data_IF_826012084363
#
_entry.id   IF_826012084363
#
_cell.length_a   1.000
_cell.length_b   1.000
_cell.length_c   1.000
_cell.angle_alpha   90.00
_cell.angle_beta   90.00
_cell.angle_gamma   90.00
#
_symmetry.space_group_name_H-M   'P 1'
#
loop_
_entity.id
_entity.type
_entity.pdbx_description
1 polymer ?
#
# COMPACT_ATOMS: atom_id res chain seq x y z
N UNK A 1 24.63 -15.36 7.25
CA UNK A 1 23.58 -14.00 7.24
C UNK A 1 23.04 -13.69 5.74
N UNK A 2 21.78 -13.90 5.71
CA UNK A 2 21.12 -14.18 5.03
C UNK A 2 20.95 -12.54 4.22
N UNK A 3 21.49 -12.27 2.68
CA UNK A 3 21.64 -11.23 2.40
C UNK A 3 19.66 -11.11 1.55
N UNK A 4 19.50 -10.27 2.16
CA UNK A 4 18.07 -10.10 1.14
C UNK A 4 18.15 -8.71 -0.14
N UNK A 5 18.95 -8.92 -0.36
CA UNK A 5 19.03 -7.53 -1.56
C UNK A 5 19.54 -8.73 -2.31
N UNK A 6 20.14 -9.65 -2.14
CA UNK A 6 19.97 -11.23 -3.24
C UNK A 6 18.65 -11.54 -3.15
N UNK A 7 17.64 -11.13 -2.90
CA UNK A 7 16.79 -11.38 -3.64
C UNK A 7 15.65 -10.93 -4.50
N UNK A 8 16.56 -9.72 -5.14
CA UNK A 8 15.95 -8.85 -6.12
C UNK A 8 17.27 -8.58 -6.93
N UNK A 9 18.49 -9.59 -6.79
CA UNK A 9 19.46 -9.27 -8.12
C UNK A 9 18.44 -10.15 -9.08
N UNK A 10 18.44 -9.06 -9.96
CA UNK A 10 18.10 -9.34 -11.80
C UNK A 10 18.98 -8.83 -12.53
N UNK A 11 19.70 -9.45 -13.22
CA UNK A 11 20.42 -9.55 -14.86
C UNK A 11 19.61 -10.08 -15.96
N UNK A 12 19.02 -8.92 -16.67
CA UNK A 12 18.01 -9.74 -17.57
C UNK A 12 17.33 -8.41 -18.26
N UNK A 13 17.19 -8.73 -19.52
CA UNK A 13 16.42 -7.49 -20.03
C UNK A 13 15.03 -7.87 -21.04
N UNK A 14 14.99 -9.59 -20.99
CA UNK A 14 13.60 -9.87 -21.79
C UNK A 14 12.49 -10.16 -21.12
N UNK A 15 11.56 -9.96 -21.65
CA UNK A 15 10.03 -9.78 -20.59
C UNK A 15 9.85 -11.06 -20.41
N UNK A 16 10.51 -12.60 -20.80
CA UNK A 16 10.43 -13.56 -20.12
C UNK A 16 11.22 -13.56 -18.24
N UNK A 17 11.89 -13.18 -18.13
CA UNK A 17 13.16 -13.06 -17.29
C UNK A 17 12.12 -11.93 -16.51
N UNK A 18 12.15 -10.91 -16.99
CA UNK A 18 11.41 -9.59 -15.67
C UNK A 18 10.33 -10.51 -15.58
N UNK A 19 9.42 -11.45 -15.97
CA UNK A 19 8.49 -12.08 -15.53
C UNK A 19 8.69 -12.87 -14.66
N UNK A 20 9.87 -13.88 -14.54
CA UNK A 20 9.79 -14.82 -13.79
C UNK A 20 10.59 -14.27 -12.50
N UNK A 21 11.28 -13.34 -12.48
CA UNK A 21 11.62 -12.20 -11.65
C UNK A 21 10.82 -11.66 -10.44
N UNK A 22 9.77 -11.14 -11.17
CA UNK A 22 8.42 -10.27 -10.37
C UNK A 22 7.64 -11.83 -9.75
N UNK A 23 7.25 -13.08 -10.64
CA UNK A 23 7.17 -13.88 -9.82
C UNK A 23 7.59 -14.94 -8.65
N UNK A 24 9.37 -14.78 -8.74
CA UNK A 24 9.89 -14.79 -7.54
C UNK A 24 9.85 -13.72 -6.66
N UNK A 25 9.99 -12.34 -6.61
CA UNK A 25 9.69 -11.54 -5.60
C UNK A 25 8.35 -11.77 -5.14
N UNK A 26 7.24 -11.75 -5.80
CA UNK A 26 6.41 -12.34 -4.97
C UNK A 26 6.54 -13.29 -4.31
N UNK A 27 7.51 -14.31 -4.44
CA UNK A 27 7.01 -15.68 -3.46
C UNK A 27 7.81 -14.94 -2.53
N UNK A 28 8.99 -14.48 -2.55
CA UNK A 28 9.59 -13.76 -1.40
C UNK A 28 9.11 -12.72 -0.24
N UNK A 29 7.77 -12.37 -0.74
CA UNK A 29 6.88 -11.42 0.03
C UNK A 29 6.60 -11.81 1.79
N UNK A 30 6.24 -13.03 1.87
CA UNK A 30 5.92 -13.82 3.12
C UNK A 30 7.03 -13.80 3.77
N UNK A 31 8.52 -14.25 3.47
CA UNK A 31 9.53 -14.30 4.18
C UNK A 31 10.62 -13.08 4.35
N UNK A 32 10.52 -11.92 3.67
CA UNK A 32 10.53 -10.52 4.13
C UNK A 32 9.98 -9.96 5.39
N UNK A 33 8.66 -9.99 5.23
CA UNK A 33 7.15 -10.03 6.19
C UNK A 33 7.82 -10.63 7.73
N UNK A 34 7.88 -11.70 7.42
CA UNK A 34 8.59 -12.33 8.37
C UNK A 34 9.91 -11.64 9.32
N UNK A 35 11.14 -11.67 8.65
CA UNK A 35 11.94 -10.91 8.85
C UNK A 35 12.08 -9.38 9.48
N UNK A 36 11.69 -8.76 8.59
CA UNK A 36 11.13 -7.54 9.48
C UNK A 36 10.21 -7.55 10.99
N UNK A 37 9.47 -8.18 10.67
CA UNK A 37 8.39 -8.61 12.27
C UNK A 37 9.45 -9.34 13.47
N UNK A 38 10.05 -10.13 12.91
CA UNK A 38 11.47 -10.72 14.40
C UNK A 38 12.31 -9.59 14.21
N UNK A 39 12.58 -8.77 13.72
CA UNK A 39 13.20 -7.32 14.53
C UNK A 39 12.32 -6.39 14.95
N UNK A 40 11.02 -6.11 14.60
CA UNK A 40 10.26 -5.21 15.05
C UNK A 40 10.31 -5.75 17.16
N UNK A 41 9.85 -7.64 16.31
CA UNK A 41 9.65 -8.02 17.76
C UNK A 41 10.99 -7.99 18.41
N UNK A 42 12.30 -8.36 18.07
CA UNK A 42 13.40 -8.00 19.31
C UNK A 42 13.66 -6.78 19.50
N UNK A 43 13.03 -5.24 18.67
CA UNK A 43 12.46 -3.99 19.76
C UNK A 43 11.98 -3.87 20.30
N UNK A 44 10.63 -4.95 20.97
CA UNK A 44 9.70 -4.77 21.99
C UNK A 44 10.46 -5.48 23.07
N UNK A 45 11.07 -6.50 22.79
CA UNK A 45 11.04 -7.29 23.70
C UNK A 45 12.61 -6.61 24.49
N UNK A 46 13.60 -6.03 23.95
CA UNK A 46 14.78 -4.64 24.36
C UNK A 46 14.10 -3.43 25.00
N UNK A 47 12.32 -3.71 25.15
CA UNK A 47 11.85 -2.51 25.30
C UNK A 47 12.26 -1.15 24.68
N UNK A 48 12.60 -1.14 23.55
CA UNK A 48 13.02 0.09 22.75
C UNK A 48 11.56 0.87 22.16
N UNK A 49 11.12 -0.09 21.81
CA UNK A 49 9.71 0.09 21.34
C UNK A 49 8.24 -0.56 21.44
N UNK A 50 7.17 0.25 21.59
CA UNK A 50 5.94 -0.52 21.77
C UNK A 50 5.26 -1.09 20.45
N UNK A 51 4.25 -2.09 20.26
CA UNK A 51 3.53 -2.18 19.36
C UNK A 51 2.24 -1.26 18.50
N UNK A 52 1.93 -0.51 19.51
CA UNK A 52 1.15 0.79 19.45
C UNK A 52 1.69 2.19 19.05
N UNK A 53 3.18 2.11 18.98
CA UNK A 53 4.04 2.86 18.23
C UNK A 53 4.43 2.69 16.80
N UNK A 54 4.15 1.40 16.67
CA UNK A 54 4.96 1.01 15.12
C UNK A 54 3.76 1.37 13.46
N UNK A 55 4.43 2.31 13.28
CA UNK A 55 3.60 2.70 11.56
C UNK A 55 5.04 2.20 10.78
N UNK A 56 3.88 0.84 9.83
CA UNK A 56 4.91 0.68 8.50
C UNK A 56 4.35 1.69 7.32
N UNK A 57 5.22 2.36 6.73
CA UNK A 57 5.14 2.92 5.15
C UNK A 57 5.17 2.05 4.04
N UNK A 58 4.74 1.79 3.15
CA UNK A 58 5.36 0.72 2.38
C UNK A 58 4.55 1.18 0.54
N UNK A 59 5.25 1.13 -0.32
CA UNK A 59 5.13 1.24 -1.76
C UNK A 59 5.01 -0.03 -2.35
N UNK A 60 3.75 0.15 -3.42
CA UNK A 60 4.01 -1.12 -4.06
C UNK A 60 3.89 -2.36 -3.97
N UNK A 61 4.68 -3.95 -3.90
CA UNK A 61 4.39 -4.86 -3.99
C UNK A 61 5.52 -4.74 -2.16
N UNK A 62 5.78 -3.67 -1.81
CA UNK A 62 6.50 -3.62 -0.16
C UNK A 62 5.03 -3.63 0.89
N UNK A 63 3.97 -2.98 0.22
CA UNK A 63 2.78 -3.01 0.68
C UNK A 63 2.42 -4.35 1.56
N UNK A 64 2.24 -5.21 0.46
CA UNK A 64 1.87 -6.51 1.04
C UNK A 64 2.89 -7.60 1.80
N UNK A 65 4.23 -6.99 1.61
CA UNK A 65 5.62 -7.14 2.83
C UNK A 65 5.12 -6.66 4.14
N UNK A 66 4.52 -5.12 4.09
CA UNK A 66 4.07 -4.23 5.31
C UNK A 66 2.60 -5.45 5.91
N UNK A 67 2.20 -5.93 4.93
CA UNK A 67 0.73 -6.97 5.57
C UNK A 67 0.85 -7.72 5.90
N UNK A 68 2.22 -8.77 5.80
CA UNK A 68 3.30 -10.03 6.06
C UNK A 68 3.93 -9.23 7.58
N UNK A 69 4.15 -8.44 7.71
CA UNK A 69 4.97 -7.90 8.93
C UNK A 69 3.64 -7.98 9.91
N UNK A 70 2.18 -7.28 9.66
CA UNK A 70 1.57 -7.16 10.81
C UNK A 70 0.89 -8.95 10.79
N UNK A 71 0.96 -9.28 10.05
CA UNK A 71 0.32 -10.79 9.87
C UNK A 71 0.78 -11.31 10.83
N UNK A 72 2.09 -11.71 11.06
CA UNK A 72 3.26 -12.08 11.74
C UNK A 72 3.27 -12.01 13.18
N UNK A 73 3.73 -10.62 13.06
CA UNK A 73 3.16 -9.70 14.51
C UNK A 73 2.19 -10.24 15.44
N UNK A 74 1.24 -9.96 14.73
CA UNK A 74 -0.82 -10.62 15.54
C UNK A 74 -0.34 -11.71 15.71
N UNK A 75 0.50 -12.98 14.94
CA UNK A 75 0.97 -14.65 15.51
C UNK A 75 1.71 -14.05 16.47
N UNK A 76 2.90 -13.34 16.83
CA UNK A 76 3.85 -13.47 17.80
C UNK A 76 2.98 -12.75 19.25
N UNK A 77 2.11 -12.08 18.87
CA UNK A 77 1.90 -11.21 20.09
C UNK A 77 0.22 -11.26 20.59
N UNK A 78 -0.13 -12.18 20.07
CA UNK A 78 -1.51 -13.28 20.45
C UNK A 78 -2.65 -12.66 20.13
N UNK A 79 -2.53 -11.74 18.85
CA UNK A 79 -3.86 -11.00 17.97
C UNK A 79 -3.43 -9.66 18.02
N UNK A 80 -2.37 -9.45 18.73
CA UNK A 80 -2.52 -7.48 19.17
C UNK A 80 -1.60 -7.22 17.46
N UNK A 81 -2.19 -6.07 17.24
CA UNK A 81 -1.85 -5.32 15.51
C UNK A 81 -0.82 -4.28 16.29
N UNK A 82 -0.13 -3.69 15.19
CA UNK A 82 0.85 -3.27 15.07
C UNK A 82 -0.16 -1.77 15.07
N UNK A 83 0.31 -0.40 15.13
CA UNK A 83 -0.58 0.69 15.19
C UNK A 83 -1.50 0.89 13.79
N UNK A 84 -0.30 1.17 12.79
CA UNK A 84 -0.87 1.56 11.67
C UNK A 84 0.23 1.36 10.15
N UNK A 85 -0.36 0.41 9.21
CA UNK A 85 -0.29 0.30 8.09
C UNK A 85 -0.49 1.24 6.83
N UNK A 86 0.45 2.20 6.09
CA UNK A 86 0.03 2.45 5.38
C UNK A 86 0.57 2.39 4.17
N UNK A 87 -0.26 2.02 2.94
CA UNK A 87 0.27 1.80 1.92
C UNK A 87 0.11 2.62 0.68
N UNK A 88 0.93 2.58 -0.19
CA UNK A 88 1.30 3.42 -1.00
C UNK A 88 1.30 3.18 -2.90
N UNK A 89 0.01 2.52 -3.17
CA UNK A 89 -0.09 2.32 -4.56
C UNK A 89 -0.36 0.92 -4.27
N UNK A 90 -0.28 -0.20 -3.61
CA UNK A 90 -0.01 -1.81 -3.59
C UNK A 90 -0.14 -2.49 -5.01
N UNK A 91 0.44 -3.21 -5.26
CA UNK A 91 1.07 -3.76 -6.61
C UNK A 91 -0.67 -5.37 -6.72
N UNK A 92 -0.88 -4.96 -8.25
CA UNK A 92 -2.07 -5.51 -8.35
C UNK A 92 -1.86 -6.81 -8.82
N UNK A 93 -0.39 -7.04 -9.95
CA UNK A 93 -0.22 -8.08 -10.37
C UNK A 93 0.04 -9.28 -9.80
N UNK A 94 -0.73 -10.26 -9.46
CA UNK A 94 -0.67 -11.45 -8.42
C UNK A 94 -0.82 -11.76 -7.22
N UNK A 95 -1.48 -10.18 -6.82
CA UNK A 95 -2.22 -9.90 -5.17
C UNK A 95 -3.78 -10.19 -5.43
N UNK A 96 -4.81 -10.24 -6.72
CA UNK A 96 -5.59 -9.96 -7.13
C UNK A 96 -6.07 -11.16 -7.90
N UNK A 97 -7.24 -11.52 -7.25
CA UNK A 97 -8.03 -12.29 -8.62
C UNK A 97 -8.66 -14.22 -7.92
N UNK A 98 -8.44 -14.99 -8.50
CA UNK A 98 -9.32 -16.62 -7.58
C UNK A 98 -7.67 -17.36 -7.17
N UNK A 99 -7.00 -16.76 -7.96
CA UNK A 99 -5.35 -17.72 -7.22
C UNK A 99 -3.88 -16.78 -7.21
N UNK A 100 -4.66 -16.07 -6.38
CA UNK A 100 -3.22 -14.81 -5.55
C UNK A 100 -2.80 -15.25 -4.52
N UNK A 101 -1.45 -14.52 -4.23
CA UNK A 101 -0.93 -14.18 -3.07
C UNK A 101 -1.58 -13.81 -1.91
N UNK A 102 -1.33 -13.57 -1.06
CA UNK A 102 -1.82 -13.04 0.42
C UNK A 102 -1.66 -11.46 -0.21
N UNK A 103 -2.34 -10.80 -0.35
CA UNK A 103 -2.73 -9.18 -0.40
C UNK A 103 -2.44 -8.22 0.95
N UNK A 104 -2.41 -7.12 0.98
CA UNK A 104 -2.63 -6.03 2.32
C UNK A 104 -3.82 -6.14 2.79
N UNK A 105 -4.04 -6.60 3.22
CA UNK A 105 -5.51 -6.35 4.39
C UNK A 105 -5.79 -5.28 5.55
N UNK A 106 -7.01 -4.93 4.89
CA UNK A 106 -7.52 -3.72 6.38
C UNK A 106 -7.66 -4.07 7.87
N UNK A 107 -6.66 -5.46 7.78
CA UNK A 107 -6.46 -5.86 9.65
C UNK A 107 -5.37 -6.46 9.77
N UNK A 108 -3.95 -5.90 9.47
CA UNK A 108 -2.97 -6.13 9.26
C UNK A 108 -2.06 -5.21 10.51
N UNK A 109 -2.91 -4.27 10.53
CA UNK A 109 -2.75 -3.21 11.49
C UNK A 109 -3.90 -3.12 12.38
N UNK A 110 -3.93 -2.23 13.35
CA UNK A 110 -5.03 -1.63 13.90
C UNK A 110 -6.00 -0.49 13.09
N UNK A 111 -4.87 -0.09 12.51
CA UNK A 111 -5.58 0.96 11.31
C UNK A 111 -5.04 0.36 9.51
N UNK A 112 -5.20 0.62 8.97
CA UNK A 112 -4.61 0.49 7.44
C UNK A 112 -5.19 1.41 6.67
N UNK A 113 -4.10 2.28 5.96
CA UNK A 113 -4.74 3.06 4.60
C UNK A 113 -3.89 3.22 3.57
N UNK A 114 -4.40 3.82 2.62
CA UNK A 114 -4.18 3.07 1.09
C UNK A 114 -4.32 4.61 0.29
N UNK A 115 -3.12 4.53 -0.27
CA UNK A 115 -3.36 5.60 -1.39
C UNK A 115 -3.37 5.21 -2.65
N UNK A 116 -4.29 4.94 -3.85
CA UNK A 116 -4.28 4.53 -4.58
C UNK A 116 -3.88 5.85 -6.16
N UNK A 117 -3.19 5.71 -6.50
CA UNK A 117 -2.50 6.60 -8.23
C UNK A 117 -2.37 5.87 -9.01
N UNK A 118 -2.26 4.27 -9.61
CA UNK A 118 -1.95 3.53 -10.58
C UNK A 118 -2.36 2.26 -10.76
N UNK A 119 -4.42 2.61 -10.29
CA UNK A 119 -5.50 1.55 -10.57
C UNK A 119 -5.14 1.14 -11.82
N UNK A 120 -5.60 -0.47 -12.78
CA UNK A 120 -5.14 -0.85 -13.80
C UNK A 120 -3.71 -1.00 -14.75
N UNK A 121 -3.22 -0.45 -13.97
CA UNK A 121 -1.28 -0.24 -14.14
C UNK A 121 -0.60 -1.28 -13.26
N UNK A 122 -0.05 -0.62 -12.60
CA UNK A 122 0.60 -1.82 -11.51
C UNK A 122 -0.01 -2.32 -9.97
N UNK A 123 -0.86 -0.55 -10.26
CA UNK A 123 -1.66 -0.96 -8.92
C UNK A 123 -3.15 -1.43 -8.63
N UNK A 124 -3.33 -2.32 -7.33
CA UNK A 124 -4.41 -3.14 -7.37
C UNK A 124 -5.67 -1.96 -7.01
N UNK A 125 -6.93 -3.07 -7.93
CA UNK A 125 -7.93 -2.47 -7.83
C UNK A 125 -8.81 -3.11 -6.05
N UNK A 126 -8.13 -3.65 -5.73
CA UNK A 126 -8.93 -4.25 -4.34
C UNK A 126 -8.87 -2.80 -3.41
N UNK A 127 -10.21 -3.16 -2.38
CA UNK A 127 -10.02 -2.08 -1.03
C UNK A 127 -9.44 -2.24 -0.03
N UNK A 128 -7.99 -2.73 0.57
CA UNK A 128 -7.57 -2.87 1.33
C UNK A 128 -6.89 -2.06 2.63
N UNK A 129 -7.38 -1.11 2.45
CA UNK A 129 -7.62 -0.10 3.41
C UNK A 129 -8.66 -0.32 4.42
N UNK A 130 -8.87 0.35 5.49
CA UNK A 130 -10.18 0.76 6.37
C UNK A 130 -10.38 2.07 5.47
N UNK A 131 -9.55 2.93 5.38
CA UNK A 131 -9.50 4.02 4.59
C UNK A 131 -8.73 4.12 3.40
N UNK A 132 -9.48 4.25 2.03
CA UNK A 132 -8.85 4.12 0.52
C UNK A 132 -8.52 5.66 -0.04
N UNK A 133 -7.95 6.13 -0.55
CA UNK A 133 -7.24 7.59 -1.46
C UNK A 133 -7.57 7.19 -2.63
N UNK A 134 -8.50 7.65 -3.63
CA UNK A 134 -8.13 7.72 -4.90
C UNK A 134 -8.03 9.20 -5.44
N UNK A 135 -6.60 9.77 -5.62
CA UNK A 135 -5.99 10.94 -5.56
C UNK A 135 -6.22 10.57 -7.28
N UNK A 136 -6.24 11.90 -7.52
CA UNK A 136 -7.37 12.12 -8.92
C UNK A 136 -7.95 11.27 -9.66
N UNK A 137 -8.56 10.08 -9.16
CA UNK A 137 -9.37 9.19 -9.34
C UNK A 137 -8.93 7.46 -9.56
N UNK A 138 -7.12 7.79 -9.28
CA UNK A 138 -6.53 6.56 -8.78
C UNK A 138 -5.95 5.89 -10.07
N UNK A 139 -6.50 6.63 -11.51
CA UNK A 139 -5.76 5.62 -12.70
C UNK A 139 -4.29 6.06 -13.14
N UNK A 140 -4.63 7.83 -13.34
CA UNK A 140 -3.69 8.39 -14.25
C UNK A 140 -3.22 9.79 -13.37
N UNK A 141 -2.18 9.95 -12.82
CA UNK A 141 -2.16 11.34 -12.24
C UNK A 141 -1.38 12.19 -12.96
N UNK A 142 -1.91 13.86 -12.62
CA UNK A 142 -1.79 15.04 -13.58
C UNK A 142 -0.41 15.88 -13.46
N UNK A 143 0.75 15.05 -14.90
CA UNK A 143 1.99 15.66 -15.04
C UNK A 143 2.63 14.15 -15.55
N UNK A 144 2.14 13.26 -14.95
CA UNK A 144 2.52 11.76 -15.37
C UNK A 144 2.31 11.62 -16.92
N UNK A 145 3.38 11.62 -17.82
CA UNK A 145 3.31 11.21 -19.51
C UNK A 145 3.35 9.76 -19.09
N UNK A 146 2.84 9.02 -18.99
CA UNK A 146 2.47 7.56 -19.18
C UNK A 146 1.85 7.04 -20.31
N UNK A 147 2.81 5.86 -19.95
CA UNK A 147 2.52 5.17 -21.33
C UNK A 147 1.55 3.81 -20.81
N UNK A 148 1.59 2.86 -21.91
CA UNK A 148 0.39 1.36 -21.44
C UNK A 148 0.61 0.88 -19.66
N UNK A 149 1.48 1.32 -18.58
CA UNK A 149 2.03 0.60 -17.20
C UNK A 149 2.21 1.77 -16.54
N UNK A 150 2.15 3.07 -16.47
CA UNK A 150 1.33 3.76 -15.74
C UNK A 150 2.63 4.03 -14.43
N UNK A 151 4.21 3.76 -14.70
CA UNK A 151 5.59 4.25 -14.01
C UNK A 151 5.39 5.23 -13.16
N UNK A 152 5.27 6.56 -13.79
CA UNK A 152 5.04 7.74 -12.97
C UNK A 152 3.80 7.38 -12.20
N UNK A 153 2.35 7.55 -12.40
CA UNK A 153 1.19 7.28 -11.48
C UNK A 153 1.62 6.56 -10.61
N UNK A 154 2.37 5.42 -10.94
CA UNK A 154 2.51 4.65 -9.69
C UNK A 154 3.44 5.60 -8.17
N UNK A 155 4.50 5.60 -8.76
CA UNK A 155 5.42 6.94 -8.11
C UNK A 155 4.66 8.00 -7.40
N UNK A 156 3.61 8.10 -7.76
CA UNK A 156 3.04 9.39 -7.71
C UNK A 156 2.67 9.36 -6.09
N UNK A 157 2.08 7.78 -5.84
CA UNK A 157 1.75 8.31 -4.28
C UNK A 157 2.77 8.25 -3.07
N UNK A 158 4.02 8.24 -3.07
CA UNK A 158 5.01 8.34 -2.37
C UNK A 158 4.96 9.92 -2.58
N UNK A 159 5.25 10.85 -3.61
CA UNK A 159 5.14 12.47 -3.65
C UNK A 159 4.09 12.37 -3.33
N UNK A 160 2.63 11.89 -3.24
CA UNK A 160 1.56 12.61 -2.64
C UNK A 160 1.82 12.18 -1.06
N UNK A 161 2.16 11.59 -0.68
CA UNK A 161 2.32 11.17 1.10
C UNK A 161 3.39 12.12 1.36
N UNK A 162 4.39 12.13 0.60
CA UNK A 162 5.73 12.90 1.46
C UNK A 162 5.27 14.43 1.37
N UNK A 163 4.62 15.00 0.40
CA UNK A 163 3.90 16.08 0.52
C UNK A 163 2.88 16.31 1.83
N UNK A 164 2.13 14.93 1.75
CA UNK A 164 0.78 15.55 3.13
C UNK A 164 1.62 15.65 3.90
N UNK A 165 2.91 15.29 4.64
CA UNK A 165 3.41 15.50 5.69
C UNK A 165 2.91 16.98 6.42
N UNK A 166 3.59 17.91 5.34
CA UNK A 166 3.83 19.09 5.79
C UNK A 166 2.43 20.07 5.01
N UNK A 167 1.73 19.33 4.04
CA UNK A 167 0.89 20.26 3.28
C UNK A 167 -0.09 19.23 3.50
N UNK A 168 -1.68 19.46 4.20
CA UNK A 168 -2.38 17.86 4.83
C UNK A 168 -3.57 18.43 3.46
N UNK A 169 -4.07 17.44 2.42
CA UNK A 169 -4.59 17.40 1.50
C UNK A 169 -6.05 16.48 2.03
N UNK A 170 -7.20 17.53 1.34
CA UNK A 170 -8.43 17.35 2.16
C UNK A 170 -9.18 16.05 1.36
N UNK A 171 -9.15 14.73 1.78
CA UNK A 171 -10.00 13.32 0.93
C UNK A 171 -11.55 13.68 1.40
N UNK A 172 -12.61 13.67 0.57
CA UNK A 172 -13.82 13.40 0.34
C UNK A 172 -14.53 12.08 0.09
N UNK A 173 -15.39 11.30 1.51
CA UNK A 173 -15.88 10.45 1.11
C UNK A 173 -16.89 10.30 -0.04
N UNK A 174 -16.59 9.38 -0.83
CA UNK A 174 -17.49 9.13 -2.36
C UNK A 174 -18.22 7.66 -2.77
N UNK A 175 -19.04 7.55 -2.40
CA UNK A 175 -19.61 6.05 -3.27
C UNK A 175 -19.68 5.61 -4.25
N UNK A 176 -19.31 6.22 -5.21
CA UNK A 176 -19.28 6.00 -6.60
C UNK A 176 -18.37 5.01 -7.03
N UNK A 177 -19.24 3.68 -7.43
CA UNK A 177 -18.39 2.14 -7.75
C UNK A 177 -17.16 2.99 -8.60
N UNK A 178 -16.02 2.13 -8.36
CA UNK A 178 -14.38 2.37 -9.43
C UNK A 178 -14.65 2.57 -10.66
N UNK A 179 -15.49 1.77 -10.83
CA UNK A 179 -15.79 1.70 -12.33
C UNK A 179 -16.70 2.50 -13.36
N UNK A 180 -17.20 3.61 -12.50
CA UNK A 180 -17.94 4.09 -12.71
C UNK A 180 -17.42 6.17 -12.75
N UNK A 181 -15.94 6.15 -12.42
CA UNK A 181 -15.16 7.09 -12.18
C UNK A 181 -14.85 8.05 -13.46
N UNK A 182 -15.87 9.39 -13.84
CA UNK A 182 -15.50 10.21 -14.51
C UNK A 182 -15.68 11.56 -14.29
N UNK A 183 -15.41 12.54 -14.59
CA UNK A 183 -15.17 14.17 -14.17
C UNK A 183 -16.78 14.57 -13.97
N UNK A 184 -17.79 14.70 -14.38
CA UNK A 184 -19.36 14.81 -13.97
C UNK A 184 -19.22 13.73 -12.99
N UNK A 185 -19.13 12.63 -12.25
CA UNK A 185 -19.86 11.80 -11.52
C UNK A 185 -19.07 12.22 -10.26
N UNK A 186 -17.74 12.89 -10.48
CA UNK A 186 -16.34 12.82 -9.20
C UNK A 186 -17.17 14.88 -8.66
N UNK A 187 -17.80 15.27 -9.70
CA UNK A 187 -18.39 16.55 -9.03
C UNK A 187 -18.92 16.53 -8.24
N UNK A 188 -19.94 15.93 -7.86
CA UNK A 188 -21.03 15.42 -7.32
C UNK A 188 -20.65 15.09 -5.48
N UNK A 189 -19.11 14.40 -5.44
CA UNK A 189 -18.27 14.20 -4.29
C UNK A 189 -17.60 14.97 -3.66
N UNK A 190 -17.32 16.17 -4.06
CA UNK A 190 -16.45 17.26 -4.31
C UNK A 190 -17.47 18.49 -2.96
N UNK A 191 -18.26 18.46 -2.98
CA UNK A 191 -19.44 19.17 -3.31
C UNK A 191 -20.79 19.02 -3.18
N UNK A 192 -21.40 19.01 -1.72
CA UNK A 192 -20.58 18.99 -0.48
C UNK A 192 -19.74 18.12 -0.16
N UNK A 193 -18.83 18.46 0.15
CA UNK A 193 -17.59 17.28 1.01
C UNK A 193 -18.17 16.72 2.34
N UNK A 194 -18.63 15.86 2.61
CA UNK A 194 -19.15 15.28 3.37
C UNK A 194 -18.41 14.63 4.69
N UNK A 195 -18.25 15.10 5.76
CA UNK A 195 -17.38 14.14 6.90
C UNK A 195 -15.53 13.98 6.24
N UNK A 196 -15.04 15.08 5.44
CA UNK A 196 -13.79 15.11 5.20
C UNK A 196 -12.85 14.50 5.84
N UNK A 197 -11.46 14.37 5.39
CA UNK A 197 -10.48 13.74 6.09
C UNK A 197 -9.15 14.08 5.49
N UNK A 198 -7.92 13.80 6.02
CA UNK A 198 -6.93 13.76 5.43
C UNK A 198 -6.11 12.43 5.08
N UNK A 199 -5.55 12.93 3.59
CA UNK A 199 -4.53 11.64 3.13
C UNK A 199 -3.26 11.82 3.55
N UNK A 200 -2.82 10.57 3.81
CA UNK A 200 -1.70 10.58 4.62
C UNK A 200 -1.67 10.51 6.32
N UNK A 201 -0.89 10.95 6.66
CA UNK A 201 -0.26 10.92 8.52
C UNK A 201 -1.32 11.29 9.02
N UNK A 202 -2.30 12.36 8.62
CA UNK A 202 -3.43 12.84 9.03
C UNK A 202 -4.19 11.84 8.72
N UNK A 203 -4.67 11.18 8.46
CA UNK A 203 -5.83 10.25 7.98
C UNK A 203 -6.11 9.30 9.79
N UNK A 204 -7.24 9.79 10.01
CA UNK A 204 -7.65 9.51 11.24
C UNK A 204 -8.58 8.34 11.48
N UNK A 205 -8.86 7.64 12.08
CA UNK A 205 -10.16 6.77 12.26
C UNK A 205 -11.52 7.10 13.10
N UNK A 206 -11.39 8.34 13.49
CA UNK A 206 -12.32 9.15 14.30
C UNK A 206 -13.39 10.08 13.73
#
# INVERSE_FOLDING_TARGET
MVDYGDLTKFNGSSLITVASAYVQSVKNVPRVGARIAEFISFLIQNNVLSLNLVHVVAVSMGCHVSGEVGNHIKKLYGGQPIARITGLDPAGPLFEGPISFRALEKWDAAFVDVIHTNLFGYGTTLVDGLANFYANGGITQPGCPDGPVGTCSHGYSVDLYAASITTPFIACSCLLPLFNWNPVTTSNCLSPCQNPTYVGPYCSSE
#
